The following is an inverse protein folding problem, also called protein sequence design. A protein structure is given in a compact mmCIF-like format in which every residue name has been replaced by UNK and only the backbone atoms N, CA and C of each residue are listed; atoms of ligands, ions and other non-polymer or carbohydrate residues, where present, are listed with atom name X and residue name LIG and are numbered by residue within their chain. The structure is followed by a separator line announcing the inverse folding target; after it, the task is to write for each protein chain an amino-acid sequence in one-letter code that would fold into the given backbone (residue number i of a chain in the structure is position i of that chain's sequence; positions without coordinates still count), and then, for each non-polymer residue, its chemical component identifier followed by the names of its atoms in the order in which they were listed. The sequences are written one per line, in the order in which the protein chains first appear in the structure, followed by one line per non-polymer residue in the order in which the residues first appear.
data_IF_443019937284
#
_entry.id   IF_443019937284
#
_cell.length_a   1.000
_cell.length_b   1.000
_cell.length_c   1.000
_cell.angle_alpha   90.00
_cell.angle_beta   90.00
_cell.angle_gamma   90.00
#
_symmetry.space_group_name_H-M   'P 1'
#
loop_
_entity.id
_entity.type
_entity.pdbx_description
1 polymer ?
#
# COMPACT_ATOMS: atom_id res chain seq x y z
N UNK A 1 29.53 33.66 18.67
CA UNK A 1 28.80 32.92 19.40
C UNK A 1 29.43 31.41 19.80
N UNK A 2 29.37 30.73 20.82
CA UNK A 2 30.07 29.68 21.12
C UNK A 2 28.81 28.80 21.02
N UNK A 3 28.63 27.57 19.62
CA UNK A 3 28.05 26.64 19.98
C UNK A 3 28.86 25.51 20.43
N UNK A 4 28.21 25.39 22.03
CA UNK A 4 28.49 24.61 22.88
C UNK A 4 27.79 23.23 23.04
N UNK A 5 27.82 22.72 21.11
CA UNK A 5 27.60 21.14 21.39
C UNK A 5 27.34 20.79 22.19
N UNK A 6 26.29 20.19 22.41
CA UNK A 6 25.99 19.07 23.65
C UNK A 6 26.52 17.56 23.05
N UNK A 7 26.83 16.69 23.42
CA UNK A 7 27.75 15.54 22.90
C UNK A 7 26.77 14.71 21.85
N UNK A 8 25.02 15.14 21.76
CA UNK A 8 24.25 14.19 21.09
C UNK A 8 23.94 15.10 19.95
N UNK A 9 24.51 16.11 19.09
CA UNK A 9 24.21 17.46 18.67
C UNK A 9 23.45 17.89 18.78
N UNK A 10 22.75 17.67 19.75
CA UNK A 10 21.68 18.89 20.03
C UNK A 10 21.20 20.06 20.32
N UNK A 11 20.71 20.94 19.68
CA UNK A 11 20.83 22.55 20.35
C UNK A 11 19.97 22.72 21.59
N UNK A 12 20.16 23.94 22.27
CA UNK A 12 20.09 23.98 23.50
C UNK A 12 18.57 23.79 23.97
N UNK A 13 17.17 24.36 22.80
CA UNK A 13 16.35 24.45 23.40
C UNK A 13 15.10 23.15 22.96
N UNK A 14 16.15 22.01 22.19
CA UNK A 14 16.03 20.69 21.83
C UNK A 14 16.43 19.46 23.33
N UNK A 15 17.55 20.17 23.77
CA UNK A 15 18.11 19.20 24.81
C UNK A 15 16.89 19.71 26.33
N UNK A 16 16.53 20.70 26.07
CA UNK A 16 15.83 21.55 27.34
C UNK A 16 14.01 20.43 27.03
N UNK A 17 13.92 20.55 26.41
CA UNK A 17 12.95 19.79 25.82
C UNK A 17 12.84 18.59 25.80
N UNK A 18 13.72 17.60 25.41
CA UNK A 18 14.19 16.48 26.14
C UNK A 18 14.23 16.02 27.15
N UNK A 19 14.76 17.10 28.43
CA UNK A 19 15.13 17.11 29.76
C UNK A 19 13.82 16.94 30.35
N UNK A 20 12.86 17.93 29.62
CA UNK A 20 11.48 17.69 30.35
C UNK A 20 10.90 17.23 29.95
N UNK A 21 10.87 16.42 28.96
CA UNK A 21 9.98 15.35 28.81
C UNK A 21 10.34 13.77 29.34
N UNK A 22 11.75 13.88 29.42
CA UNK A 22 12.28 12.73 30.54
C UNK A 22 12.00 12.84 31.88
N UNK A 23 12.08 14.20 32.54
CA UNK A 23 11.22 14.34 33.72
C UNK A 23 9.91 14.35 34.20
N UNK A 24 9.38 13.80 33.14
CA UNK A 24 7.89 13.82 33.17
C UNK A 24 6.89 12.81 33.89
N UNK A 25 5.70 12.57 34.59
CA UNK A 25 5.28 11.57 35.28
C UNK A 25 5.00 10.68 34.12
N UNK A 26 4.24 10.95 33.14
CA UNK A 26 4.34 10.31 32.07
C UNK A 26 4.98 9.90 31.27
N UNK A 27 6.38 9.81 31.55
CA UNK A 27 7.49 9.61 30.58
C UNK A 27 7.29 7.81 29.90
N UNK A 28 7.51 6.94 30.56
CA UNK A 28 6.91 5.37 30.41
C UNK A 28 6.17 5.21 29.47
N UNK A 29 4.80 6.20 29.67
CA UNK A 29 3.95 5.44 28.82
C UNK A 29 3.99 6.56 27.54
N UNK A 30 5.01 7.61 27.63
CA UNK A 30 5.16 8.54 26.44
C UNK A 30 6.57 7.62 25.45
N UNK A 31 6.77 6.53 26.03
CA UNK A 31 7.93 6.02 25.73
C UNK A 31 7.26 4.90 24.99
N UNK A 32 6.67 4.54 25.29
CA UNK A 32 5.51 3.13 24.98
C UNK A 32 5.00 3.55 23.65
N UNK A 33 4.40 4.95 23.90
CA UNK A 33 3.72 5.52 22.81
C UNK A 33 4.65 5.42 21.57
N UNK A 34 5.67 6.03 21.81
CA UNK A 34 6.61 5.89 20.89
C UNK A 34 7.15 5.20 20.04
N UNK A 35 7.76 4.09 20.99
CA UNK A 35 7.67 2.56 20.65
C UNK A 35 6.87 2.15 19.15
N UNK A 36 5.69 2.26 19.71
CA UNK A 36 4.17 1.36 19.12
C UNK A 36 3.93 1.90 17.71
N UNK A 37 4.58 3.12 17.44
CA UNK A 37 4.08 4.31 16.37
C UNK A 37 5.38 3.93 15.67
N UNK A 38 6.72 2.92 15.97
CA UNK A 38 7.35 2.31 15.13
C UNK A 38 8.46 3.26 14.13
N UNK A 39 8.40 4.71 14.87
CA UNK A 39 9.36 5.37 13.93
C UNK A 39 8.54 6.29 13.15
N UNK A 40 7.13 6.09 13.23
CA UNK A 40 6.11 6.79 12.22
C UNK A 40 6.98 8.26 12.07
N UNK A 41 6.58 9.42 11.30
CA UNK A 41 7.22 10.34 10.89
C UNK A 41 6.19 11.54 11.01
N UNK A 42 4.88 11.31 11.05
CA UNK A 42 3.24 11.89 11.24
C UNK A 42 2.61 11.11 12.11
N UNK A 43 2.81 11.00 13.21
CA UNK A 43 1.60 9.82 13.77
C UNK A 43 0.62 10.49 13.95
N UNK A 44 -0.84 9.72 13.68
CA UNK A 44 -2.48 10.15 14.19
C UNK A 44 -2.19 10.54 15.43
N UNK A 45 -2.92 11.44 15.92
CA UNK A 45 -2.89 11.66 17.40
C UNK A 45 -5.06 12.17 17.67
N UNK A 46 -5.05 10.62 18.32
CA UNK A 46 -6.46 11.02 18.96
C UNK A 46 -7.07 11.33 19.99
N UNK A 47 -8.03 11.93 20.36
CA UNK A 47 -8.60 12.44 21.66
C UNK A 47 -9.92 11.74 21.87
N UNK A 48 -10.33 10.91 22.61
CA UNK A 48 -11.39 10.46 23.32
C UNK A 48 -11.79 9.15 24.20
N UNK A 49 -12.50 8.48 24.38
CA UNK A 49 -12.58 7.53 25.07
C UNK A 49 -13.55 6.47 24.15
N UNK A 50 -13.25 5.18 24.91
CA UNK A 50 -14.03 4.00 24.29
C UNK A 50 -14.89 3.46 25.62
N UNK A 51 -15.85 2.93 25.74
CA UNK A 51 -16.38 1.58 26.71
C UNK A 51 -16.81 0.17 25.69
N UNK A 52 -15.88 -0.73 26.26
CA UNK A 52 -16.78 -2.01 25.27
C UNK A 52 -17.56 -2.37 26.74
N UNK A 53 -18.93 -2.81 26.56
CA UNK A 53 -20.29 -3.42 27.15
C UNK A 53 -20.49 -4.74 26.66
N UNK A 54 -20.36 -5.80 27.67
CA UNK A 54 -21.44 -7.00 27.80
C UNK A 54 -22.97 -6.57 26.80
N UNK A 55 -23.10 -7.26 25.83
CA UNK A 55 -24.03 -6.98 24.92
C UNK A 55 -25.38 -7.56 25.45
N UNK A 56 -25.35 -8.58 26.56
CA UNK A 56 -26.97 -8.91 27.23
C UNK A 56 -26.90 -8.47 28.36
N UNK A 57 -26.16 -7.72 29.53
CA UNK A 57 -25.81 -7.55 30.72
C UNK A 57 -26.08 -5.82 30.53
N UNK A 58 -25.46 -5.59 30.06
CA UNK A 58 -25.17 -3.54 29.42
C UNK A 58 -23.81 -3.61 30.93
N UNK A 59 -23.30 -4.66 31.45
CA UNK A 59 -21.98 -4.53 32.77
C UNK A 59 -20.79 -3.86 31.75
N UNK A 60 -19.69 -2.86 32.22
CA UNK A 60 -18.85 -1.94 31.49
C UNK A 60 -17.78 -3.53 31.55
N UNK A 61 -17.32 -3.91 30.60
CA UNK A 61 -16.05 -4.85 30.33
C UNK A 61 -14.82 -4.04 30.35
N UNK A 62 -14.52 -2.77 29.55
CA UNK A 62 -13.23 -2.39 29.78
C UNK A 62 -13.85 -0.79 29.29
N UNK A 63 -12.71 -0.15 29.87
CA UNK A 63 -13.25 1.55 29.38
C UNK A 63 -11.67 2.36 29.33
N UNK A 64 -11.74 3.20 28.52
CA UNK A 64 -10.35 3.33 28.21
C UNK A 64 -10.65 5.34 27.78
N UNK A 65 -9.77 5.89 28.07
CA UNK A 65 -9.69 7.37 28.11
C UNK A 65 -8.32 7.92 27.32
N UNK A 66 -8.79 8.86 26.62
CA UNK A 66 -7.00 9.47 26.53
C UNK A 66 -6.57 10.74 27.51
N UNK A 67 -7.68 10.96 28.33
CA UNK A 67 -7.60 12.11 30.00
C UNK A 67 -6.28 11.48 30.53
N UNK A 68 -6.17 10.52 30.36
CA UNK A 68 -5.23 9.83 31.13
C UNK A 68 -3.73 9.64 30.83
N UNK A 69 -3.51 9.72 29.39
CA UNK A 69 -2.83 10.14 28.41
C UNK A 69 -1.76 10.93 28.45
N UNK A 70 -0.45 10.76 28.27
CA UNK A 70 0.54 11.60 28.11
C UNK A 70 0.11 12.81 26.96
N UNK A 71 -0.38 14.28 27.80
CA UNK A 71 -0.71 15.09 26.82
C UNK A 71 -2.36 15.05 26.16
N UNK A 72 -2.99 14.29 26.41
CA UNK A 72 -4.16 14.05 26.50
C UNK A 72 -4.53 13.33 24.99
N UNK A 73 -3.74 12.64 24.68
CA UNK A 73 -3.72 12.16 23.17
C UNK A 73 -2.58 10.65 23.20
N UNK A 74 -3.39 9.68 22.28
CA UNK A 74 -3.17 8.52 21.98
C UNK A 74 -2.65 8.50 20.56
N UNK A 75 -1.01 8.37 20.15
CA UNK A 75 -0.37 8.06 18.86
C UNK A 75 -1.05 7.13 18.26
N UNK A 76 -1.24 6.89 17.23
CA UNK A 76 -0.94 6.15 16.49
C UNK A 76 -0.12 6.01 14.93
N UNK A 77 0.39 4.66 14.49
CA UNK A 77 1.08 5.16 12.92
C UNK A 77 0.07 5.57 11.89
N UNK A 78 0.57 6.28 11.18
CA UNK A 78 -0.22 6.58 10.28
C UNK A 78 -0.56 5.98 9.29
N UNK A 79 -0.39 4.82 8.97
CA UNK A 79 -0.38 3.55 7.59
C UNK A 79 0.25 3.84 6.49
N UNK A 80 0.94 5.40 6.20
CA UNK A 80 1.04 5.88 5.01
C UNK A 80 2.14 5.19 4.38
N UNK A 81 1.70 3.89 3.21
CA UNK A 81 1.99 3.52 2.55
C UNK A 81 3.44 3.92 1.43
N UNK A 82 3.27 5.27 1.23
CA UNK A 82 3.96 6.30 0.17
C UNK A 82 5.47 6.30 1.49
N UNK A 83 6.60 5.83 0.48
CA UNK A 83 8.07 6.12 1.57
C UNK A 83 8.65 7.69 1.47
N UNK A 84 8.12 8.45 0.54
CA UNK A 84 8.09 9.93 0.32
C UNK A 84 7.32 10.51 1.55
N UNK A 85 6.52 9.80 2.30
CA UNK A 85 5.72 10.38 2.97
C UNK A 85 6.20 10.13 4.23
N UNK A 86 6.27 8.82 4.81
CA UNK A 86 6.00 8.11 5.77
C UNK A 86 7.63 6.92 5.53
N UNK A 87 8.59 6.82 5.89
CA UNK A 87 9.34 5.82 5.52
C UNK A 87 9.15 4.39 6.38
N UNK A 88 9.28 4.65 7.64
CA UNK A 88 8.99 3.54 8.63
C UNK A 88 7.39 2.29 8.26
N UNK A 89 6.54 3.10 8.10
CA UNK A 89 5.08 3.14 7.73
C UNK A 89 4.98 2.61 6.15
N UNK A 90 6.00 2.82 5.47
CA UNK A 90 6.16 2.40 4.29
C UNK A 90 6.34 0.42 4.14
N UNK A 91 7.70 0.89 4.98
CA UNK A 91 8.73 -0.41 5.09
C UNK A 91 8.02 -1.65 5.63
N UNK A 92 7.35 -1.10 7.23
CA UNK A 92 6.53 -1.90 7.66
C UNK A 92 5.49 -3.02 6.62
N UNK A 93 4.51 -1.84 5.60
CA UNK A 93 3.63 -1.74 4.82
C UNK A 93 4.63 -3.03 3.61
N UNK A 94 5.50 -2.63 3.09
CA UNK A 94 6.22 -3.69 2.16
C UNK A 94 6.20 -5.03 2.68
N UNK A 95 7.31 -5.16 4.01
CA UNK A 95 7.24 -6.13 4.81
C UNK A 95 6.12 -6.85 4.51
N UNK A 96 5.21 -6.70 4.80
CA UNK A 96 3.54 -7.41 5.57
C UNK A 96 3.06 -8.09 4.15
N UNK A 97 3.15 -7.17 2.76
CA UNK A 97 2.89 -7.08 1.79
C UNK A 97 3.88 -8.22 0.63
N UNK A 98 5.25 -7.88 1.12
CA UNK A 98 6.01 -9.65 0.60
C UNK A 98 5.78 -10.46 1.09
N UNK A 99 5.61 -10.72 2.77
CA UNK A 99 5.31 -11.97 3.33
C UNK A 99 3.87 -12.78 2.80
N UNK A 100 2.75 -11.68 2.46
CA UNK A 100 1.66 -11.87 2.24
C UNK A 100 1.14 -12.62 0.60
N UNK A 101 2.45 -11.72 -0.11
CA UNK A 101 2.12 -12.69 -1.33
C UNK A 101 3.54 -13.63 -1.58
N UNK A 102 4.30 -13.60 -0.72
CA UNK A 102 5.24 -14.80 -1.35
C UNK A 102 4.30 -15.96 -0.10
N UNK A 103 3.84 -15.84 0.56
CA UNK A 103 3.05 -17.33 0.93
C UNK A 103 2.09 -17.53 0.34
N UNK A 104 1.55 -17.08 -0.52
CA UNK A 104 0.63 -17.30 -1.51
C UNK A 104 1.69 -17.64 -2.88
N UNK A 105 2.42 -17.59 -3.09
CA UNK A 105 3.45 -17.94 -4.00
C UNK A 105 4.17 -19.42 -3.87
N UNK A 106 4.40 -19.65 -2.70
CA UNK A 106 5.53 -20.66 -2.29
C UNK A 106 5.05 -21.09 -1.15
N UNK A 107 3.83 -21.53 -0.43
CA UNK A 107 3.35 -21.98 0.83
C UNK A 107 4.10 -21.18 2.52
N UNK A 108 3.31 -21.03 3.23
CA UNK A 108 4.01 -20.57 4.47
C UNK A 108 2.58 -21.42 5.54
N UNK A 109 3.04 -22.79 6.04
CA UNK A 109 2.17 -23.59 7.11
C UNK A 109 2.10 -22.82 8.06
N UNK A 110 2.87 -21.93 8.46
CA UNK A 110 2.57 -21.34 9.88
C UNK A 110 1.83 -20.11 9.58
N UNK A 111 1.41 -19.62 8.71
CA UNK A 111 0.37 -18.69 8.22
C UNK A 111 -0.89 -19.03 7.71
N UNK A 112 -1.05 -20.69 7.44
CA UNK A 112 -2.01 -21.89 7.08
C UNK A 112 -2.02 -21.69 5.52
N UNK A 113 -0.92 -21.26 5.11
CA UNK A 113 -1.14 -22.00 3.72
C UNK A 113 -0.49 -22.78 3.49
N UNK A 114 -0.51 -24.00 2.83
CA UNK A 114 0.26 -25.39 2.65
C UNK A 114 1.68 -25.43 1.39
N UNK A 115 1.94 -25.84 1.40
CA UNK A 115 3.89 -26.07 0.38
C UNK A 115 2.92 -26.18 -1.01
N UNK A 116 1.78 -27.33 -0.70
CA UNK A 116 1.65 -27.29 -2.21
C UNK A 116 0.52 -26.65 -3.04
N UNK A 117 0.92 -25.38 -2.51
CA UNK A 117 0.57 -24.09 -2.74
C UNK A 117 1.50 -23.51 -4.49
N UNK A 118 2.95 -24.67 -3.88
CA UNK A 118 3.81 -24.00 -4.69
C UNK A 118 3.50 -24.45 -6.37
N UNK A 119 2.77 -26.15 -6.32
CA UNK A 119 2.65 -26.24 -8.02
C UNK A 119 1.52 -26.13 -8.66
N UNK A 120 0.39 -25.18 -7.56
CA UNK A 120 -0.59 -24.78 -8.39
C UNK A 120 -0.52 -24.23 -9.58
N UNK A 121 -1.58 -24.22 -10.93
CA UNK A 121 -1.23 -23.58 -11.93
C UNK A 121 -1.14 -21.92 -11.70
N UNK A 122 -0.55 -21.09 -11.99
CA UNK A 122 -0.86 -19.54 -11.83
C UNK A 122 0.12 -18.79 -13.52
N UNK A 123 -0.79 -17.53 -13.03
CA UNK A 123 -0.18 -17.13 -14.38
C UNK A 123 0.36 -15.23 -13.76
N UNK A 124 1.38 -14.78 -14.28
CA UNK A 124 1.97 -13.20 -14.29
C UNK A 124 1.18 -12.49 -15.35
N UNK A 125 0.29 -11.74 -14.95
CA UNK A 125 -0.60 -11.19 -15.88
C UNK A 125 -0.17 -9.29 -15.70
N UNK A 126 0.02 -8.99 -16.83
CA UNK A 126 0.20 -7.23 -16.59
C UNK A 126 -1.42 -6.59 -17.94
N UNK A 127 -2.05 -6.03 -16.98
CA UNK A 127 -3.42 -5.37 -17.38
C UNK A 127 -3.01 -3.78 -17.72
N UNK A 128 -2.43 -3.37 -18.84
CA UNK A 128 -2.00 -2.19 -19.12
C UNK A 128 -3.05 -1.01 -19.46
N UNK A 129 -3.30 -0.25 -19.26
CA UNK A 129 -4.29 0.94 -19.85
C UNK A 129 -3.96 1.01 -21.64
N UNK A 130 -4.53 1.48 -22.08
CA UNK A 130 -5.02 2.00 -23.87
C UNK A 130 -4.19 3.05 -23.58
N UNK A 131 -3.87 3.17 -25.10
CA UNK A 131 -3.25 4.50 -25.38
C UNK A 131 -4.01 5.86 -25.53
N UNK A 132 -3.56 6.85 -25.02
CA UNK A 132 -4.75 8.04 -25.26
C UNK A 132 -3.80 9.27 -26.12
N UNK A 133 -2.98 8.56 -27.07
CA UNK A 133 -1.73 9.20 -27.55
C UNK A 133 -0.24 9.52 -27.68
N UNK A 134 0.35 9.54 -28.41
CA UNK A 134 1.86 9.41 -28.37
C UNK A 134 2.36 10.09 -27.29
N UNK A 135 3.43 9.73 -26.09
CA UNK A 135 4.04 10.36 -24.88
C UNK A 135 5.75 10.19 -25.30
N UNK A 136 6.31 10.82 -24.71
CA UNK A 136 8.09 10.80 -24.55
C UNK A 136 8.55 9.44 -23.86
N UNK A 137 9.39 8.75 -24.37
CA UNK A 137 9.77 7.75 -24.17
C UNK A 137 11.11 7.14 -24.40
N UNK A 138 11.30 6.00 -24.10
CA UNK A 138 12.90 5.29 -24.96
C UNK A 138 12.51 4.04 -24.96
N UNK A 139 12.65 4.31 -26.40
CA UNK A 139 12.63 2.87 -27.42
C UNK A 139 13.92 2.14 -27.75
N UNK A 140 14.71 2.18 -26.28
CA UNK A 140 16.01 1.18 -26.50
C UNK A 140 16.91 2.04 -27.78
N UNK A 141 16.95 1.51 -28.73
CA UNK A 141 18.15 1.83 -29.20
C UNK A 141 17.96 3.24 -30.64
N UNK A 142 16.41 3.15 -30.84
CA UNK A 142 16.33 4.63 -31.33
C UNK A 142 15.89 5.76 -30.71
N UNK A 143 16.14 6.85 -30.93
CA UNK A 143 15.47 7.78 -30.88
C UNK A 143 13.88 7.89 -30.24
N UNK A 144 13.53 8.43 -29.39
CA UNK A 144 12.13 9.01 -29.04
C UNK A 144 11.84 9.54 -30.53
N UNK A 145 10.32 9.88 -30.86
CA UNK A 145 9.55 10.11 -32.07
C UNK A 145 9.72 11.42 -31.69
N UNK A 146 10.41 12.39 -30.97
CA UNK A 146 10.49 13.26 -30.96
C UNK A 146 11.70 14.10 -31.09
N UNK A 147 12.67 12.85 -31.77
CA UNK A 147 13.87 12.91 -32.39
C UNK A 147 15.10 13.12 -31.50
N UNK A 148 14.65 13.06 -30.09
CA UNK A 148 16.27 13.15 -29.37
C UNK A 148 15.70 12.37 -27.90
N UNK A 149 17.19 11.27 -27.80
CA UNK A 149 17.59 10.37 -26.96
C UNK A 149 17.32 10.88 -25.25
N UNK A 150 16.35 10.15 -24.52
CA UNK A 150 15.76 10.85 -23.33
C UNK A 150 16.90 9.65 -22.40
N UNK A 151 17.97 10.85 -21.26
CA UNK A 151 18.31 9.86 -20.35
C UNK A 151 16.90 9.23 -19.49
N UNK A 152 17.01 8.28 -18.23
CA UNK A 152 15.92 7.80 -18.01
C UNK A 152 15.51 8.62 -16.94
N UNK A 153 15.84 9.87 -16.15
CA UNK A 153 15.35 10.54 -15.19
C UNK A 153 15.21 11.99 -16.24
N UNK A 154 14.73 11.69 -17.56
CA UNK A 154 14.24 12.88 -18.37
C UNK A 154 12.67 13.11 -17.92
N UNK A 155 12.49 14.76 -17.32
CA UNK A 155 11.36 15.24 -16.88
C UNK A 155 9.87 14.95 -18.31
N UNK A 156 10.33 14.97 -19.18
CA UNK A 156 9.37 14.91 -20.54
C UNK A 156 8.72 13.23 -20.65
N UNK A 157 10.00 12.37 -20.03
CA UNK A 157 9.28 11.11 -20.15
C UNK A 157 7.77 10.81 -19.58
N UNK A 158 6.89 9.83 -20.04
CA UNK A 158 5.52 10.11 -19.92
C UNK A 158 4.68 11.10 -20.26
N UNK A 159 5.25 12.46 -20.59
CA UNK A 159 4.48 13.70 -21.21
C UNK A 159 4.03 13.39 -22.78
N UNK A 160 3.11 13.84 -23.14
CA UNK A 160 2.82 13.83 -23.87
C UNK A 160 3.39 14.48 -25.34
N UNK A 161 3.73 14.06 -26.51
CA UNK A 161 4.85 14.64 -27.62
C UNK A 161 4.07 16.40 -28.13
N UNK A 162 2.53 15.86 -27.90
CA UNK A 162 1.61 16.72 -28.53
C UNK A 162 0.33 16.94 -27.51
N UNK A 163 1.07 18.19 -26.45
CA UNK A 163 -0.10 18.46 -25.21
C UNK A 163 -2.12 18.54 -26.08
N UNK A 164 -2.00 19.46 -27.08
CA UNK A 164 -3.18 19.87 -27.81
C UNK A 164 -3.98 18.82 -28.24
N UNK A 165 -3.04 17.53 -28.68
CA UNK A 165 -3.87 16.23 -28.93
C UNK A 165 -4.07 14.86 -28.53
N UNK A 166 -3.67 15.05 -27.39
CA UNK A 166 -4.05 13.88 -25.94
C UNK A 166 -4.61 14.14 -25.55
N UNK A 167 -5.25 12.56 -25.22
CA UNK A 167 -7.01 12.39 -24.41
C UNK A 167 -6.34 12.56 -23.19
N UNK A 168 -6.41 13.43 -22.28
CA UNK A 168 -6.69 13.87 -20.78
C UNK A 168 -8.11 13.14 -20.79
N UNK A 169 -9.17 13.21 -21.47
CA UNK A 169 -9.95 13.08 -20.59
C UNK A 169 -10.53 11.58 -20.63
N UNK A 170 -10.03 10.60 -21.73
CA UNK A 170 -9.96 9.43 -21.44
C UNK A 170 -8.89 8.74 -20.38
N UNK A 171 -7.99 9.49 -20.28
CA UNK A 171 -6.35 8.90 -19.37
C UNK A 171 -7.16 9.07 -17.77
N UNK A 172 -7.77 10.25 -17.58
CA UNK A 172 -8.57 10.65 -16.01
C UNK A 172 -9.77 9.78 -15.59
N UNK A 173 -10.27 9.31 -16.95
CA UNK A 173 -11.60 8.32 -16.80
C UNK A 173 -10.98 6.80 -16.26
N UNK A 174 -9.60 6.26 -17.28
CA UNK A 174 -9.36 5.36 -16.90
C UNK A 174 -8.42 5.22 -15.34
N UNK A 175 -8.09 6.52 -14.93
CA UNK A 175 -7.51 6.23 -13.54
C UNK A 175 -9.05 5.95 -12.72
N UNK A 176 -9.73 6.75 -12.85
CA UNK A 176 -10.89 7.18 -12.05
C UNK A 176 -11.71 5.03 -12.01
N UNK A 177 -12.16 4.73 -12.93
CA UNK A 177 -12.41 3.82 -12.99
C UNK A 177 -11.47 2.39 -12.97
N UNK A 178 -9.84 2.54 -12.60
CA UNK A 178 -9.29 1.67 -12.74
C UNK A 178 -9.59 0.58 -11.74
N UNK A 179 -10.40 0.66 -10.37
CA UNK A 179 -10.77 -0.31 -9.25
C UNK A 179 -12.51 -1.15 -9.82
N UNK A 180 -12.93 -0.31 -10.68
CA UNK A 180 -13.91 -1.02 -11.23
C UNK A 180 -13.96 -2.07 -12.22
N UNK A 181 -12.95 -1.40 -12.87
CA UNK A 181 -12.70 -2.11 -14.22
C UNK A 181 -11.78 -3.42 -13.46
N UNK A 182 -11.12 -3.56 -12.82
CA UNK A 182 -10.10 -4.70 -11.92
C UNK A 182 -11.73 -5.75 -11.10
N UNK A 183 -12.69 -4.91 -10.89
CA UNK A 183 -13.87 -5.79 -10.29
C UNK A 183 -13.96 -6.14 -11.28
N UNK A 184 -15.00 -5.43 -12.24
CA UNK A 184 -15.37 -6.74 -13.81
C UNK A 184 -14.41 -7.27 -14.29
N UNK A 185 -12.82 -7.42 -14.10
CA UNK A 185 -12.04 -8.21 -14.91
C UNK A 185 -12.10 -9.16 -13.93
N UNK A 186 -12.42 -9.58 -12.30
CA UNK A 186 -12.29 -10.35 -11.70
C UNK A 186 -13.79 -11.50 -11.64
N UNK A 187 -15.06 -10.40 -12.09
CA UNK A 187 -15.89 -11.04 -12.64
C UNK A 187 -15.86 -12.07 -13.50
N UNK A 188 -15.98 -11.07 -14.62
CA UNK A 188 -15.67 -11.77 -15.93
C UNK A 188 -14.94 -13.09 -16.03
N UNK A 189 -13.67 -12.82 -15.52
CA UNK A 189 -12.97 -14.01 -15.80
C UNK A 189 -13.21 -15.52 -15.31
N UNK A 190 -13.86 -15.45 -13.65
CA UNK A 190 -14.66 -16.32 -13.05
C UNK A 190 -16.18 -17.04 -13.85
N UNK A 191 -16.68 -16.11 -14.70
CA UNK A 191 -17.61 -16.63 -15.66
C UNK A 191 -16.83 -16.91 -16.60
N UNK A 192 -15.97 -17.04 -17.41
CA UNK A 192 -15.06 -17.66 -18.60
C UNK A 192 -14.71 -18.68 -18.19
N UNK A 193 -13.88 -18.75 -17.06
CA UNK A 193 -13.54 -20.53 -17.22
C UNK A 193 -14.62 -21.10 -16.62
N UNK A 194 -15.53 -20.41 -15.86
CA UNK A 194 -16.76 -21.51 -15.87
C UNK A 194 -17.70 -21.98 -17.33
N UNK A 195 -17.75 -21.35 -18.13
CA UNK A 195 -17.91 -21.49 -19.50
C UNK A 195 -17.31 -21.91 -20.23
N UNK A 196 -15.90 -21.99 -20.57
CA UNK A 196 -14.56 -22.44 -21.14
C UNK A 196 -14.62 -24.13 -20.36
N UNK A 197 -15.09 -23.85 -19.07
CA UNK A 197 -14.96 -25.67 -18.88
C UNK A 197 -16.62 -26.57 -18.63
N UNK A 198 -17.55 -25.96 -19.24
CA UNK A 198 -18.73 -26.54 -19.58
C UNK A 198 -19.50 -26.60 -17.92
N UNK A 199 -18.88 -25.71 -16.95
CA UNK A 199 -19.42 -25.88 -15.49
C UNK A 199 -19.89 -24.67 -15.14
N UNK A 200 -21.41 -24.59 -14.45
CA UNK A 200 -22.02 -23.55 -13.63
C UNK A 200 -20.63 -22.82 -12.89
N UNK A 201 -20.93 -21.62 -12.47
CA UNK A 201 -19.90 -20.74 -12.03
C UNK A 201 -19.96 -21.09 -10.04
N UNK A 202 -20.92 -21.74 -9.62
CA UNK A 202 -21.07 -22.50 -8.44
C UNK A 202 -19.95 -23.87 -8.51
N UNK A 203 -20.37 -24.41 -9.83
CA UNK A 203 -19.34 -25.77 -9.95
C UNK A 203 -18.28 -25.27 -10.52
N UNK A 204 -17.75 -24.67 -10.59
CA UNK A 204 -16.24 -24.28 -11.40
C UNK A 204 -15.54 -23.77 -10.06
N UNK A 205 -16.55 -22.70 -8.94
CA UNK A 205 -15.60 -22.66 -7.63
C UNK A 205 -15.33 -23.83 -6.98
N UNK A 206 -16.30 -24.76 -7.00
CA UNK A 206 -16.05 -26.10 -5.85
C UNK A 206 -15.09 -26.95 -6.91
N UNK A 207 -14.87 -26.88 -7.93
CA UNK A 207 -13.78 -27.62 -8.34
C UNK A 207 -12.43 -26.83 -8.73
N UNK A 208 -12.39 -25.37 -8.50
CA UNK A 208 -10.79 -24.56 -8.97
C UNK A 208 -11.19 -23.43 -8.12
N UNK A 209 -10.82 -22.86 -7.15
CA UNK A 209 -10.84 -21.51 -6.29
C UNK A 209 -9.76 -20.61 -7.24
N UNK A 210 -10.39 -19.68 -7.68
CA UNK A 210 -9.70 -18.73 -8.57
C UNK A 210 -8.74 -17.71 -7.52
N UNK A 211 -8.10 -17.33 -7.41
CA UNK A 211 -6.83 -16.59 -6.12
C UNK A 211 -6.19 -15.42 -7.10
N UNK A 212 -6.14 -14.40 -6.38
CA UNK A 212 -4.95 -13.59 -6.99
C UNK A 212 -4.22 -12.59 -5.66
N UNK A 213 -2.86 -12.05 -6.07
CA UNK A 213 -2.77 -11.06 -5.98
C UNK A 213 -2.19 -9.67 -6.84
N UNK A 214 -2.91 -8.53 -6.48
CA UNK A 214 -2.46 -7.95 -7.41
C UNK A 214 -2.21 -6.20 -6.90
N UNK A 215 -0.96 -5.60 -7.66
CA UNK A 215 -0.04 -4.54 -7.40
C UNK A 215 -0.24 -3.68 -8.43
N UNK A 216 -0.88 -2.13 -8.41
CA UNK A 216 -1.55 -1.46 -8.90
C UNK A 216 -0.53 -0.14 -8.78
N UNK A 217 0.20 0.22 -9.96
CA UNK A 217 1.41 0.98 -10.70
C UNK A 217 1.31 1.85 -11.41
N UNK A 218 1.62 3.21 -11.05
CA UNK A 218 1.31 4.54 -12.17
C UNK A 218 2.68 4.07 -13.20
N UNK A 219 2.22 4.53 -14.45
CA UNK A 219 3.18 4.24 -15.37
C UNK A 219 3.94 5.49 -15.57
N UNK A 220 4.80 6.30 -15.95
CA UNK A 220 5.89 7.12 -16.13
C UNK A 220 4.51 7.98 -17.11
N UNK A 221 3.82 7.97 -17.48
CA UNK A 221 2.57 8.73 -18.36
C UNK A 221 1.65 9.17 -17.41
N UNK A 222 1.28 8.20 -15.89
CA UNK A 222 0.65 8.51 -14.73
C UNK A 222 -0.93 7.85 -15.44
N UNK A 223 -0.79 6.86 -16.19
CA UNK A 223 -1.81 5.80 -16.27
C UNK A 223 -1.73 4.81 -15.24
N UNK A 224 -2.86 4.17 -14.72
CA UNK A 224 -2.79 2.75 -13.83
C UNK A 224 -2.68 1.60 -14.49
N UNK A 225 -1.77 1.28 -14.46
CA UNK A 225 -1.44 -0.68 -14.97
C UNK A 225 -1.50 -1.69 -13.37
N UNK A 226 -1.91 -2.43 -13.63
CA UNK A 226 -1.89 -3.68 -12.93
C UNK A 226 -1.15 -5.07 -13.34
N UNK A 227 -0.25 -5.43 -11.72
CA UNK A 227 0.77 -6.43 -12.12
C UNK A 227 -0.40 -7.87 -11.26
N UNK A 228 -0.87 -8.67 -11.52
CA UNK A 228 -1.61 -9.52 -10.96
C UNK A 228 -0.70 -11.02 -11.11
N UNK A 229 -0.64 -12.09 -10.02
CA UNK A 229 -0.64 -13.40 -10.13
C UNK A 229 -2.04 -13.85 -9.64
N UNK A 230 -2.52 -14.46 -10.99
CA UNK A 230 -4.03 -15.28 -10.60
C UNK A 230 -3.48 -16.84 -10.61
N UNK A 231 -3.90 -16.91 -9.40
CA UNK A 231 -3.43 -18.94 -9.09
C UNK A 231 -5.21 -19.32 -9.34
N UNK A 232 -5.14 -21.33 -10.11
CA UNK A 232 -6.17 -21.93 -9.62
C UNK A 232 -5.79 -22.82 -8.39
N UNK A 233 -6.83 -22.85 -7.70
CA UNK A 233 -6.57 -24.13 -6.38
C UNK A 233 -7.87 -25.00 -6.55
N UNK A 234 -7.00 -26.16 -6.84
CA UNK A 234 -8.09 -27.39 -6.87
C UNK A 234 -8.41 -27.78 -5.67
N UNK A 235 -9.38 -28.68 -4.95
CA UNK A 235 -10.14 -29.40 -4.11
C UNK A 235 -9.43 -29.68 -3.02
#
# INVERSE_FOLDING_TARGET
MTDAATMAGLDPATLNDLLRLAGSDGFDRIQDQIRRTGGCTDPIRLQGSTVTRDAVTGHVLHSYSTDTEPGGVLRLACGNRRASRCPACAWTYAGDTYHLIRAGLVGDPAKGTPDTIRDHPRVFATLTAPSFGPVHNRPGTRPCRCGTHHPEDAPELGTPLDPESYDYAGAVLWNNHASDLWRYFTIYLRREIAKRAGLTQKAAREQSRVSFGKVAEYQKRGAVHFHAVIRFDGP
#
